data_IF_505137689851
#
_entry.id   IF_505137689851
#
_cell.length_a   1.000
_cell.length_b   1.000
_cell.length_c   1.000
_cell.angle_alpha   90.00
_cell.angle_beta   90.00
_cell.angle_gamma   90.00
#
_symmetry.space_group_name_H-M   'P 1'
#
loop_
_entity.id
_entity.type
_entity.pdbx_description
1 polymer ?
#
# COMPACT_ATOMS: atom_id res chain seq x y z
N UNK A 1 24.86 -7.58 -7.81
CA UNK A 1 24.02 -7.38 -8.71
C UNK A 1 24.22 -8.64 -9.86
N UNK A 2 23.06 -9.58 -8.86
CA UNK A 2 22.55 -10.96 -9.53
C UNK A 2 20.95 -10.59 -9.49
N UNK A 3 19.63 -10.19 -8.79
CA UNK A 3 18.62 -10.08 -8.58
C UNK A 3 17.73 -9.46 -10.09
N UNK A 4 18.64 -8.84 -10.95
CA UNK A 4 17.96 -8.40 -12.04
C UNK A 4 18.08 -9.33 -13.57
N UNK A 5 18.90 -10.50 -13.17
CA UNK A 5 19.05 -11.69 -13.76
C UNK A 5 18.35 -12.51 -13.24
N UNK A 6 17.30 -12.65 -12.29
CA UNK A 6 17.21 -14.02 -11.51
C UNK A 6 15.46 -14.02 -11.72
N UNK A 7 15.04 -15.07 -12.16
CA UNK A 7 13.77 -15.36 -12.99
C UNK A 7 12.42 -15.13 -11.73
N UNK A 8 13.05 -15.38 -10.61
CA UNK A 8 12.37 -15.87 -9.18
C UNK A 8 11.95 -14.16 -8.65
N UNK A 9 12.96 -13.40 -9.37
CA UNK A 9 12.69 -12.17 -8.37
C UNK A 9 11.66 -11.10 -9.25
N UNK A 10 11.81 -11.42 -10.62
CA UNK A 10 11.08 -11.29 -11.40
C UNK A 10 9.50 -11.44 -11.47
N UNK A 11 9.09 -12.81 -11.30
CA UNK A 11 8.04 -13.46 -10.83
C UNK A 11 7.05 -12.75 -9.34
N UNK A 12 7.62 -12.88 -8.36
CA UNK A 12 7.89 -12.10 -7.52
C UNK A 12 7.52 -10.73 -7.46
N UNK A 13 8.40 -10.20 -8.39
CA UNK A 13 7.53 -8.44 -8.08
C UNK A 13 6.62 -8.57 -9.33
N UNK A 14 6.48 -9.20 -10.13
CA UNK A 14 5.03 -9.53 -10.62
C UNK A 14 3.66 -10.05 -10.22
N UNK A 15 3.70 -10.80 -8.52
CA UNK A 15 2.98 -11.20 -8.35
C UNK A 15 2.57 -10.07 -6.84
N UNK A 16 3.35 -9.32 -6.35
CA UNK A 16 3.04 -8.33 -5.46
C UNK A 16 3.01 -6.86 -6.12
N UNK A 17 2.97 -6.90 -7.23
CA UNK A 17 2.51 -5.55 -8.20
C UNK A 17 1.01 -5.78 -8.53
N UNK A 18 0.79 -7.45 -8.39
CA UNK A 18 -0.44 -7.40 -8.99
C UNK A 18 -1.81 -7.43 -7.89
N UNK A 19 -1.65 -7.54 -6.63
CA UNK A 19 -1.68 -8.26 -5.13
C UNK A 19 -2.30 -6.45 -5.13
N UNK A 20 -1.02 -5.32 -5.46
CA UNK A 20 -1.00 -4.16 -5.15
C UNK A 20 -1.98 -3.18 -5.75
N UNK A 21 -2.23 -3.91 -7.44
CA UNK A 21 -3.31 -2.90 -8.11
C UNK A 21 -4.65 -3.76 -7.92
N UNK A 22 -4.81 -5.24 -7.73
CA UNK A 22 -6.62 -5.66 -6.99
C UNK A 22 -6.58 -4.72 -6.01
N UNK A 23 -5.84 -4.55 -4.69
CA UNK A 23 -6.29 -3.93 -3.17
C UNK A 23 -6.52 -2.47 -3.68
N UNK A 24 -5.39 -1.51 -4.80
CA UNK A 24 -5.99 -0.22 -4.98
C UNK A 24 -7.10 -0.27 -5.63
N UNK A 25 -7.53 -1.57 -6.41
CA UNK A 25 -8.56 -1.10 -7.74
C UNK A 25 -9.55 -1.29 -6.69
N UNK A 26 -9.97 -1.93 -5.85
CA UNK A 26 -10.95 -2.27 -4.91
C UNK A 26 -11.55 -0.97 -4.37
N UNK A 27 -10.89 0.03 -3.36
CA UNK A 27 -10.69 1.11 -3.41
C UNK A 27 -11.64 2.29 -3.84
N UNK A 28 -10.66 2.58 -4.99
CA UNK A 28 -11.60 3.24 -6.31
C UNK A 28 -12.56 2.95 -6.34
N UNK A 29 -12.69 1.91 -7.05
CA UNK A 29 -14.19 1.37 -7.55
C UNK A 29 -15.45 1.20 -6.09
N UNK A 30 -15.01 1.39 -5.28
CA UNK A 30 -16.35 1.68 -4.23
C UNK A 30 -16.38 3.03 -3.41
N UNK A 31 -15.58 4.20 -3.97
CA UNK A 31 -15.40 5.35 -3.85
C UNK A 31 -16.41 6.00 -5.08
N UNK A 32 -15.72 5.12 -6.41
CA UNK A 32 -16.67 5.92 -7.77
C UNK A 32 -18.05 5.38 -7.58
N UNK A 33 -18.70 4.07 -6.42
CA UNK A 33 -19.63 3.99 -6.95
C UNK A 33 -20.76 4.99 -5.73
N UNK A 34 -20.09 4.99 -4.64
CA UNK A 34 -20.19 6.02 -3.15
C UNK A 34 -20.87 7.11 -4.07
N UNK A 35 -19.61 7.69 -4.51
CA UNK A 35 -20.29 8.99 -5.03
C UNK A 35 -21.15 8.86 -6.58
N UNK A 36 -21.11 8.31 -7.10
CA UNK A 36 -22.36 8.20 -8.13
C UNK A 36 -23.89 7.71 -7.35
N UNK A 37 -24.10 7.73 -6.58
CA UNK A 37 -25.19 7.95 -5.32
C UNK A 37 -25.44 9.21 -4.82
N UNK A 38 -24.89 10.13 -4.95
CA UNK A 38 -24.65 11.49 -4.62
C UNK A 38 -25.49 12.14 -5.59
N UNK A 39 -26.05 13.53 -5.52
CA UNK A 39 -26.91 14.16 -6.35
C UNK A 39 -26.09 14.80 -7.62
N UNK A 40 -26.28 14.70 -9.03
CA UNK A 40 -25.53 14.68 -9.84
C UNK A 40 -24.53 16.37 -9.51
N UNK A 41 -25.25 16.66 -9.06
CA UNK A 41 -24.17 18.38 -8.70
C UNK A 41 -23.25 18.23 -7.44
N UNK A 42 -23.23 17.13 -6.71
CA UNK A 42 -22.02 16.84 -5.68
C UNK A 42 -21.26 15.64 -6.18
N UNK A 43 -21.67 15.19 -6.82
CA UNK A 43 -20.78 13.28 -7.54
C UNK A 43 -19.58 14.05 -8.28
N UNK A 44 -19.42 15.34 -9.13
CA UNK A 44 -17.83 15.31 -9.28
C UNK A 44 -16.79 16.24 -7.67
N UNK A 45 -17.65 16.94 -7.08
CA UNK A 45 -16.54 16.88 -5.66
C UNK A 45 -16.22 15.95 -5.32
N UNK A 46 -17.37 14.81 -4.92
CA UNK A 46 -17.49 13.78 -4.20
C UNK A 46 -16.16 12.46 -4.67
N UNK A 47 -16.31 12.88 -5.82
CA UNK A 47 -14.71 11.45 -7.08
C UNK A 47 -13.67 12.29 -6.35
N UNK A 48 -13.60 13.68 -6.04
CA UNK A 48 -12.25 14.76 -6.80
C UNK A 48 -11.97 14.35 -4.90
N UNK A 49 -12.56 14.42 -4.19
CA UNK A 49 -12.55 14.68 -2.80
C UNK A 49 -12.08 13.23 -2.31
N UNK A 50 -13.04 11.79 -2.44
CA UNK A 50 -13.07 10.76 -2.92
C UNK A 50 -11.32 9.88 -2.73
N UNK A 51 -10.79 10.40 -4.01
CA UNK A 51 -10.02 9.76 -4.95
C UNK A 51 -8.84 10.74 -4.06
N UNK A 52 -8.63 11.99 -3.89
CA UNK A 52 -7.93 12.14 -2.89
C UNK A 52 -7.50 12.22 -1.49
N UNK A 53 -8.68 11.96 -1.08
CA UNK A 53 -8.90 11.35 0.59
C UNK A 53 -8.03 9.55 0.28
N UNK A 54 -8.58 9.14 -0.71
CA UNK A 54 -8.25 7.49 -0.56
C UNK A 54 -6.20 7.30 -1.04
N UNK A 55 -5.90 8.43 -1.79
CA UNK A 55 -4.59 8.40 -1.99
C UNK A 55 -3.67 8.91 -0.92
N UNK A 56 -4.11 9.70 0.05
CA UNK A 56 -3.89 10.30 1.00
C UNK A 56 -4.18 9.02 2.40
N UNK A 57 -5.15 8.40 2.35
CA UNK A 57 -5.35 7.09 3.45
C UNK A 57 -3.95 5.58 3.29
N UNK A 58 -3.97 5.38 2.00
CA UNK A 58 -3.38 4.59 1.43
C UNK A 58 -1.56 5.46 1.67
N UNK A 59 -1.37 6.40 1.67
CA UNK A 59 -0.22 7.26 1.88
C UNK A 59 0.60 7.27 3.34
N UNK A 60 -0.51 7.14 4.34
CA UNK A 60 -0.82 7.49 5.59
C UNK A 60 -0.51 6.67 6.18
N UNK A 61 -1.30 5.58 5.61
CA UNK A 61 -1.01 3.54 6.07
C UNK A 61 -0.12 3.42 5.99
N UNK A 62 0.76 3.43 4.56
CA UNK A 62 1.78 3.15 3.97
C UNK A 62 3.12 3.74 5.19
N UNK A 63 2.64 4.54 5.57
CA UNK A 63 3.98 5.61 6.19
C UNK A 63 4.15 4.95 7.74
N UNK A 64 2.63 4.50 7.97
CA UNK A 64 2.44 4.33 9.59
C UNK A 64 3.44 2.64 9.83
N UNK A 65 2.72 1.94 8.66
CA UNK A 65 3.66 0.71 8.73
C UNK A 65 4.73 0.41 8.57
N UNK A 66 5.51 1.82 7.47
CA UNK A 66 6.94 1.65 7.72
C UNK A 66 7.60 1.93 8.96
N UNK A 67 7.17 2.96 9.52
CA UNK A 67 7.13 3.74 11.04
C UNK A 67 7.42 2.89 12.28
N UNK A 68 6.30 1.72 11.90
CA UNK A 68 5.91 0.80 12.87
C UNK A 68 7.32 -0.65 12.66
N UNK A 69 7.28 -0.60 11.68
CA UNK A 69 8.29 -1.82 10.72
C UNK A 69 9.72 -1.34 11.62
N UNK A 70 10.33 0.31 11.48
CA UNK A 70 11.32 0.85 11.64
C UNK A 70 11.68 0.82 13.26
N UNK A 71 10.03 0.79 14.11
CA UNK A 71 10.24 0.92 15.69
C UNK A 71 10.86 -0.61 16.17
N UNK A 72 9.95 -1.49 14.82
CA UNK A 72 10.15 -2.64 15.27
C UNK A 72 11.81 -3.34 15.00
N UNK A 73 12.15 -3.20 13.97
CA UNK A 73 13.58 -2.83 13.75
C UNK A 73 14.62 -2.54 14.82
N UNK A 74 14.42 -1.12 15.14
CA UNK A 74 15.38 -0.52 16.60
C UNK A 74 14.83 -1.57 17.79
N UNK A 75 13.78 -2.29 17.98
CA UNK A 75 13.51 -2.75 19.27
C UNK A 75 14.15 -4.13 19.31
N UNK A 76 14.01 -4.60 17.49
CA UNK A 76 14.99 -5.91 17.36
C UNK A 76 16.34 -5.90 17.12
N UNK A 77 17.14 -4.45 17.00
CA UNK A 77 18.75 -4.21 17.18
C UNK A 77 18.95 -3.65 18.25
N UNK A 78 18.29 -3.15 19.56
CA UNK A 78 18.92 -2.49 20.72
C UNK A 78 19.50 -3.66 21.28
N UNK A 79 19.55 -4.73 21.27
CA UNK A 79 20.08 -5.91 21.64
C UNK A 79 20.79 -6.74 20.75
N UNK A 80 22.57 -6.56 20.86
CA UNK A 80 23.99 -7.06 20.51
C UNK A 80 23.54 -8.37 20.04
N UNK A 81 22.61 -8.93 19.87
CA UNK A 81 22.72 -10.81 20.01
C UNK A 81 21.21 -10.79 18.71
N UNK A 82 21.59 -10.11 17.58
CA UNK A 82 20.80 -10.84 16.24
C UNK A 82 20.70 -12.48 16.33
N UNK A 83 20.66 -13.69 17.35
CA UNK A 83 20.25 -14.53 16.96
C UNK A 83 19.66 -14.85 15.21
N UNK A 84 20.76 -15.38 14.70
CA UNK A 84 20.30 -15.83 13.08
C UNK A 84 20.06 -17.50 13.82
N UNK A 85 19.01 -17.78 13.65
CA UNK A 85 18.86 -19.16 13.69
C UNK A 85 18.98 -20.04 12.66
N UNK A 86 20.28 -20.42 12.62
CA UNK A 86 20.43 -21.77 11.84
C UNK A 86 20.66 -23.00 12.88
#
# INVERSE_FOLDING_TARGET
MTWLSDPDAWSALAALLALEIVLGVDNVIFISILASKLPVDQQGKARRVGLLAAGTMRLLLLLAVGWVISLKKELFTIGDLGFSGK
#
